data_IF_766206136530
#
_entry.id   IF_766206136530
#
_cell.length_a   1.000
_cell.length_b   1.000
_cell.length_c   1.000
_cell.angle_alpha   90.00
_cell.angle_beta   90.00
_cell.angle_gamma   90.00
#
_symmetry.space_group_name_H-M   'P 1'
#
loop_
_entity.id
_entity.type
_entity.pdbx_description
1 polymer ?
#
# COMPACT_ATOMS: atom_id res chain seq x y z
N UNK A 1 -27.10 9.76 14.46
CA UNK A 1 -26.86 8.61 13.83
C UNK A 1 -26.33 7.59 15.04
N UNK A 2 -27.32 6.30 15.83
CA UNK A 2 -26.90 5.63 16.59
C UNK A 2 -25.29 4.75 16.56
N UNK A 3 -24.88 5.62 17.49
CA UNK A 3 -23.53 4.13 17.76
C UNK A 3 -23.71 2.71 17.72
N UNK A 4 -23.61 2.43 16.73
CA UNK A 4 -23.72 0.76 16.19
C UNK A 4 -22.67 0.05 17.42
N UNK A 5 -22.64 -0.74 18.12
CA UNK A 5 -21.74 -1.67 18.69
C UNK A 5 -20.82 -2.67 17.76
N UNK A 6 -19.94 -2.64 18.24
CA UNK A 6 -18.76 -3.79 17.26
C UNK A 6 -19.43 -4.50 17.24
N UNK A 7 -19.48 -5.60 15.56
CA UNK A 7 -20.70 -6.57 15.48
C UNK A 7 -19.93 -7.97 16.06
N UNK A 8 -20.32 -9.06 16.80
CA UNK A 8 -20.12 -9.78 17.24
C UNK A 8 -19.41 -10.86 15.92
N UNK A 9 -18.67 -11.91 16.30
CA UNK A 9 -17.80 -12.68 15.68
C UNK A 9 -18.35 -13.12 14.53
N UNK A 10 -19.72 -13.88 14.89
CA UNK A 10 -20.61 -14.35 14.31
C UNK A 10 -21.54 -13.41 12.79
N UNK A 11 -21.16 -12.08 13.19
CA UNK A 11 -21.80 -11.49 12.01
C UNK A 11 -20.39 -11.13 10.63
N UNK A 12 -19.01 -11.73 10.94
CA UNK A 12 -17.93 -11.50 10.24
C UNK A 12 -18.28 -12.48 8.98
N UNK A 13 -18.72 -14.47 9.42
CA UNK A 13 -19.19 -15.32 8.83
C UNK A 13 -20.10 -14.73 7.91
N UNK A 14 -21.00 -14.15 8.40
CA UNK A 14 -22.33 -13.70 7.26
C UNK A 14 -22.10 -12.57 6.45
N UNK A 15 -21.29 -11.45 7.07
CA UNK A 15 -20.59 -10.76 6.05
C UNK A 15 -20.15 -11.20 4.63
N UNK A 16 -19.30 -11.87 5.10
CA UNK A 16 -18.01 -12.54 4.08
C UNK A 16 -19.08 -13.52 2.87
N UNK A 17 -20.08 -14.23 3.88
CA UNK A 17 -21.28 -15.30 3.01
C UNK A 17 -21.99 -13.57 1.75
N UNK A 18 -22.44 -12.59 2.53
CA UNK A 18 -23.53 -11.93 1.83
C UNK A 18 -22.67 -10.96 0.92
N UNK A 19 -20.96 -10.59 1.15
CA UNK A 19 -20.42 -10.06 0.61
C UNK A 19 -19.51 -10.51 -0.38
N UNK A 20 -19.68 -11.55 -0.77
CA UNK A 20 -18.52 -12.55 -1.47
C UNK A 20 -17.81 -11.92 -2.53
N UNK A 21 -18.56 -10.90 -3.38
CA UNK A 21 -18.75 -10.19 -4.50
C UNK A 21 -17.23 -9.31 -4.32
N UNK A 22 -17.16 -8.68 -2.92
CA UNK A 22 -16.19 -7.71 -2.41
C UNK A 22 -14.88 -8.52 -1.81
N UNK A 23 -15.03 -9.69 -1.74
CA UNK A 23 -13.71 -10.33 -1.09
C UNK A 23 -13.06 -11.22 -2.71
N UNK A 24 -13.63 -11.24 -3.40
CA UNK A 24 -13.18 -12.41 -4.62
C UNK A 24 -12.16 -11.55 -5.22
N UNK A 25 -11.93 -10.12 -5.91
CA UNK A 25 -10.98 -9.59 -6.40
C UNK A 25 -9.66 -9.84 -5.15
N UNK A 26 -10.06 -9.35 -3.78
CA UNK A 26 -8.98 -9.18 -2.95
C UNK A 26 -7.98 -10.45 -2.94
N UNK A 27 -9.32 -11.80 -3.19
CA UNK A 27 -8.24 -12.83 -2.36
C UNK A 27 -7.80 -13.36 -3.59
N UNK A 28 -8.11 -13.11 -5.15
CA UNK A 28 -7.51 -13.30 -6.71
C UNK A 28 -5.86 -12.68 -6.48
N UNK A 29 -5.98 -11.12 -6.27
CA UNK A 29 -4.97 -10.52 -6.19
C UNK A 29 -3.96 -11.57 -4.90
N UNK A 30 -4.57 -11.43 -3.62
CA UNK A 30 -3.95 -11.69 -2.93
C UNK A 30 -3.14 -13.31 -3.29
N UNK A 31 -3.47 -14.24 -3.77
CA UNK A 31 -2.67 -15.43 -4.76
C UNK A 31 -2.50 -15.18 -5.74
N UNK A 32 -2.14 -14.42 -6.65
CA UNK A 32 -1.05 -13.60 -7.70
C UNK A 32 0.06 -13.58 -7.12
N UNK A 33 -0.32 -12.36 -5.88
CA UNK A 33 1.27 -12.16 -4.81
C UNK A 33 1.72 -13.19 -4.18
N UNK A 34 0.97 -14.14 -3.72
CA UNK A 34 1.43 -15.17 -3.27
C UNK A 34 2.96 -16.15 -3.94
N UNK A 35 1.87 -16.57 -5.54
CA UNK A 35 2.39 -16.93 -6.25
C UNK A 35 3.44 -16.29 -6.90
N UNK A 36 4.00 -14.84 -7.13
CA UNK A 36 4.98 -14.43 -7.10
C UNK A 36 6.02 -14.10 -6.04
N UNK A 37 5.64 -14.15 -4.82
CA UNK A 37 6.49 -14.67 -3.94
C UNK A 37 7.01 -15.29 -3.84
N UNK A 38 6.34 -16.93 -3.76
CA UNK A 38 6.89 -18.17 -3.92
C UNK A 38 7.72 -18.57 -4.98
N UNK A 39 7.28 -18.02 -5.94
CA UNK A 39 8.54 -18.16 -7.03
C UNK A 39 9.92 -17.24 -7.12
N UNK A 40 9.97 -16.13 -6.28
CA UNK A 40 11.26 -15.62 -5.93
C UNK A 40 11.76 -16.52 -4.84
N UNK A 41 10.99 -16.99 -4.31
CA UNK A 41 11.51 -17.27 -2.89
C UNK A 41 12.35 -18.95 -3.22
N UNK A 42 11.52 -19.46 -4.17
CA UNK A 42 11.87 -20.91 -4.35
C UNK A 42 13.02 -20.72 -5.21
N UNK A 43 12.78 -19.45 -5.96
CA UNK A 43 14.49 -19.53 -7.16
C UNK A 43 15.75 -19.33 -6.14
N UNK A 44 15.29 -18.96 -4.62
CA UNK A 44 16.80 -18.56 -4.19
C UNK A 44 16.99 -17.15 -4.58
N UNK A 45 16.23 -16.26 -4.95
CA UNK A 45 16.76 -15.07 -5.20
C UNK A 45 16.43 -13.86 -3.89
N UNK A 46 17.61 -13.18 -3.76
CA UNK A 46 17.83 -12.45 -2.56
C UNK A 46 16.67 -10.89 -1.93
N UNK A 47 15.91 -10.62 -3.70
CA UNK A 47 14.88 -9.65 -3.59
C UNK A 47 14.59 -9.11 -2.35
N UNK A 48 13.82 -10.15 -1.27
CA UNK A 48 13.21 -9.77 -0.37
C UNK A 48 14.20 -9.97 0.89
N UNK A 49 15.06 -10.12 1.15
CA UNK A 49 16.34 -10.10 1.89
C UNK A 49 17.10 -8.88 2.48
N UNK A 50 16.65 -7.67 1.19
CA UNK A 50 17.18 -6.03 1.36
C UNK A 50 15.86 -5.82 2.58
N UNK A 51 14.72 -6.29 2.29
CA UNK A 51 13.30 -5.31 2.82
C UNK A 51 12.81 -5.92 4.04
N UNK A 52 12.92 -7.65 4.07
CA UNK A 52 12.18 -8.22 4.78
C UNK A 52 13.56 -8.71 6.20
N UNK A 53 14.48 -9.00 5.70
CA UNK A 53 16.24 -9.10 6.62
C UNK A 53 15.76 -11.00 5.91
N UNK A 54 16.14 -11.66 7.59
CA UNK A 54 15.95 -13.41 7.44
C UNK A 54 14.40 -13.84 7.45
N UNK A 55 13.11 -13.06 7.50
CA UNK A 55 12.11 -13.22 7.70
C UNK A 55 11.90 -13.90 6.29
N UNK A 56 10.83 -15.14 6.35
CA UNK A 56 10.38 -15.68 5.26
C UNK A 56 9.37 -15.39 4.55
N UNK A 57 10.02 -14.76 2.89
CA UNK A 57 8.88 -13.76 3.03
C UNK A 57 7.26 -14.38 2.08
N UNK A 58 7.12 -15.94 2.00
CA UNK A 58 6.17 -16.57 1.65
C UNK A 58 5.10 -16.28 3.40
N UNK A 59 5.63 -16.23 4.52
CA UNK A 59 4.97 -16.07 5.77
C UNK A 59 4.39 -14.86 5.98
N UNK A 60 5.09 -13.51 5.13
CA UNK A 60 4.85 -12.50 5.10
C UNK A 60 3.75 -12.39 4.73
N UNK A 61 3.29 -12.39 3.56
CA UNK A 61 2.44 -12.59 2.48
C UNK A 61 1.16 -13.40 3.48
N UNK A 62 1.08 -14.59 3.75
CA UNK A 62 0.27 -15.11 4.25
C UNK A 62 -0.32 -14.54 5.47
N UNK A 63 0.42 -13.86 6.79
CA UNK A 63 0.38 -12.90 7.60
C UNK A 63 -0.72 -11.41 7.09
N UNK A 64 -0.17 -10.75 5.79
CA UNK A 64 -0.71 -9.63 5.31
C UNK A 64 -1.97 -9.82 4.66
N UNK A 65 -1.99 -11.07 4.07
CA UNK A 65 -3.57 -11.44 3.95
C UNK A 65 -4.16 -11.58 4.86
N UNK A 66 -4.27 -12.53 5.31
CA UNK A 66 -5.40 -12.74 6.85
C UNK A 66 -5.33 -11.29 7.67
N UNK A 67 -4.28 -10.76 8.00
CA UNK A 67 -4.52 -9.38 8.66
C UNK A 67 -5.53 -8.41 8.10
N UNK A 68 -5.24 -8.18 6.15
CA UNK A 68 -6.06 -7.75 5.45
C UNK A 68 -7.47 -8.14 5.24
N UNK A 69 -7.59 -9.40 5.22
CA UNK A 69 -8.84 -10.39 5.39
C UNK A 69 -9.86 -9.04 6.23
N UNK A 70 -9.22 -9.40 7.77
CA UNK A 70 -9.74 -9.18 9.01
C UNK A 70 -10.02 -7.71 8.72
N UNK A 71 -9.27 -6.26 8.82
CA UNK A 71 -8.72 -5.05 8.92
C UNK A 71 -10.23 -5.09 7.57
N UNK A 72 -9.88 -4.89 6.22
CA UNK A 72 -11.06 -5.03 5.31
C UNK A 72 -12.57 -5.16 5.65
N UNK A 73 -12.33 -6.40 6.27
CA UNK A 73 -14.05 -6.87 6.80
C UNK A 73 -14.69 -6.23 8.14
N UNK A 74 -13.78 -5.07 9.24
CA UNK A 74 -13.67 -4.45 9.63
C UNK A 74 -14.77 -3.24 9.20
N UNK A 75 -13.49 -2.92 8.31
CA UNK A 75 -13.82 -1.18 7.50
C UNK A 75 -15.12 -1.65 6.44
N UNK A 76 -15.28 -3.06 5.97
CA UNK A 76 -16.81 -2.68 5.22
C UNK A 76 -17.69 -3.03 5.82
N UNK A 77 -17.87 -3.90 6.93
CA UNK A 77 -19.24 -4.15 8.09
C UNK A 77 -19.47 -2.88 8.67
N UNK A 78 -18.73 -1.42 8.87
CA UNK A 78 -18.65 -0.28 9.22
C UNK A 78 -19.59 0.45 7.85
N UNK A 79 -19.24 0.61 6.75
CA UNK A 79 -19.46 0.83 5.37
C UNK A 79 -18.82 2.02 5.47
N UNK A 80 -17.14 2.35 5.83
CA UNK A 80 -16.19 2.91 6.48
C UNK A 80 -15.74 3.33 4.73
N UNK A 81 -15.26 2.08 4.17
CA UNK A 81 -14.49 1.82 3.13
C UNK A 81 -14.79 0.50 3.03
N UNK A 82 -14.73 0.50 0.87
CA UNK A 82 -15.15 -0.97 0.27
C UNK A 82 -13.57 -1.47 -0.33
N UNK A 83 -13.95 -2.97 -0.14
CA UNK A 83 -12.74 -3.60 -0.95
C UNK A 83 -12.75 -3.55 -2.62
N UNK A 84 -14.37 -3.32 -3.08
CA UNK A 84 -14.30 -3.66 -4.40
C UNK A 84 -15.64 -2.93 -4.89
N UNK A 85 -15.58 -1.83 -5.56
CA UNK A 85 -16.87 -1.18 -6.48
C UNK A 85 -17.15 -1.10 -7.92
N UNK A 86 -17.68 -2.20 -8.17
CA UNK A 86 -18.13 -2.31 -9.66
C UNK A 86 -18.02 -1.67 -10.55
N UNK A 87 -19.00 -0.77 -10.11
CA UNK A 87 -19.81 0.79 -10.99
C UNK A 87 -18.55 1.83 -10.83
N UNK A 88 -17.58 1.68 -9.97
CA UNK A 88 -16.58 2.82 -10.19
C UNK A 88 -15.02 2.20 -10.17
N UNK A 89 -14.82 0.82 -10.88
CA UNK A 89 -13.75 0.71 -11.27
C UNK A 89 -13.22 1.12 -12.18
N UNK A 90 -13.37 1.22 -13.02
CA UNK A 90 -12.78 2.32 -14.16
C UNK A 90 -12.54 3.29 -14.20
N UNK A 91 -13.48 4.06 -13.61
CA UNK A 91 -13.06 5.42 -12.59
C UNK A 91 -12.10 5.56 -11.73
N UNK A 92 -11.82 4.76 -11.02
CA UNK A 92 -10.80 4.48 -9.91
C UNK A 92 -9.38 3.71 -10.39
N UNK A 93 -9.60 3.13 -11.27
CA UNK A 93 -8.26 2.49 -11.97
C UNK A 93 -7.44 3.99 -13.02
N UNK A 94 -8.48 4.65 -13.56
CA UNK A 94 -8.03 5.87 -14.43
C UNK A 94 -7.63 7.14 -13.59
N UNK A 95 -8.28 7.20 -12.53
CA UNK A 95 -8.18 8.33 -11.46
C UNK A 95 -6.51 8.12 -11.14
N UNK A 96 -6.62 6.12 -10.59
CA UNK A 96 -5.03 5.87 -9.70
C UNK A 96 -3.83 6.45 -10.94
N UNK A 97 -3.88 5.75 -12.21
CA UNK A 97 -3.07 5.97 -12.77
C UNK A 97 -2.64 7.55 -13.17
N UNK A 98 -3.89 8.30 -13.38
CA UNK A 98 -3.74 9.64 -13.51
C UNK A 98 -2.90 10.63 -12.52
N UNK A 99 -3.04 10.13 -11.73
CA UNK A 99 -2.13 10.50 -9.93
C UNK A 99 -0.55 9.91 -9.89
N UNK A 100 -1.10 8.50 -10.05
CA UNK A 100 0.59 7.98 -9.73
C UNK A 100 1.80 8.46 -10.96
N UNK A 101 1.40 8.35 -12.20
CA UNK A 101 2.11 8.87 -13.36
C UNK A 101 2.89 10.05 -12.93
N UNK A 102 2.28 11.20 -12.88
CA UNK A 102 3.10 12.84 -12.53
C UNK A 102 3.69 12.48 -11.72
N UNK A 103 3.78 11.67 -10.33
CA UNK A 103 4.69 11.08 -9.46
C UNK A 103 5.59 10.79 -9.83
N UNK A 104 5.28 9.57 -10.02
CA UNK A 104 6.34 8.56 -10.99
C UNK A 104 7.12 9.69 -11.69
N UNK A 105 6.76 10.69 -12.55
CA UNK A 105 7.81 11.41 -13.66
C UNK A 105 8.95 12.36 -12.57
N UNK A 106 8.54 12.80 -11.38
CA UNK A 106 8.58 14.02 -10.75
C UNK A 106 9.63 13.13 -9.68
N UNK A 107 9.65 11.81 -9.21
CA UNK A 107 11.04 11.05 -8.57
C UNK A 107 12.10 10.90 -9.68
N UNK A 108 11.39 10.65 -11.17
CA UNK A 108 12.72 10.32 -12.48
C UNK A 108 13.56 11.79 -12.41
N UNK A 109 12.85 12.84 -12.03
CA UNK A 109 13.42 13.91 -12.83
C UNK A 109 14.37 14.70 -11.45
N UNK A 110 14.05 13.93 -9.80
CA UNK A 110 15.39 14.17 -8.61
C UNK A 110 16.30 13.35 -8.73
N UNK A 111 16.12 11.94 -9.96
CA UNK A 111 17.00 11.18 -9.96
C UNK A 111 18.24 11.40 -11.01
N UNK A 112 17.36 12.12 -11.87
CA UNK A 112 18.63 12.81 -13.15
C UNK A 112 19.13 13.37 -12.24
N UNK A 113 19.15 14.31 -11.36
CA UNK A 113 20.50 14.81 -10.46
C UNK A 113 21.82 13.86 -10.16
N UNK A 114 21.40 12.45 -9.86
CA UNK A 114 22.45 11.70 -9.37
C UNK A 114 22.53 11.75 -8.36
N UNK A 115 21.24 11.57 -7.48
CA UNK A 115 21.40 11.17 -5.82
C UNK A 115 21.10 9.85 -5.64
N UNK A 116 20.24 9.15 -6.33
CA UNK A 116 20.32 8.21 -5.87
C UNK A 116 21.10 6.75 -6.29
N UNK A 117 21.86 6.01 -5.40
CA UNK A 117 22.80 4.78 -6.07
C UNK A 117 22.20 3.82 -7.66
N UNK A 118 22.98 3.27 -8.07
CA UNK A 118 22.50 2.53 -8.88
C UNK A 118 21.69 1.48 -8.33
N UNK A 119 21.69 0.90 -7.49
CA UNK A 119 21.25 -0.43 -6.93
C UNK A 119 19.73 0.05 -6.09
N UNK A 120 19.29 1.19 -5.88
CA UNK A 120 18.00 1.22 -5.51
C UNK A 120 17.06 0.54 -5.94
N UNK A 121 16.66 0.05 -6.65
CA UNK A 121 15.53 -0.98 -7.47
C UNK A 121 16.24 -2.32 -7.77
N UNK A 122 14.96 -3.12 -7.35
CA UNK A 122 15.50 -4.39 -8.01
C UNK A 122 15.60 -4.32 -8.99
N UNK A 123 16.02 -5.30 -9.71
CA UNK A 123 16.93 -5.63 -11.34
C UNK A 123 15.30 -6.28 -11.75
N UNK A 124 15.77 -5.75 -13.20
CA UNK A 124 15.02 -6.35 -14.21
C UNK A 124 15.25 -8.15 -14.60
N UNK A 125 14.54 -8.96 -14.62
CA UNK A 125 13.24 -9.46 -14.95
C UNK A 125 12.40 -9.74 -13.43
N UNK A 126 12.96 -9.32 -11.95
CA UNK A 126 12.82 -10.16 -11.07
C UNK A 126 11.68 -8.92 -10.44
N UNK A 127 12.18 -7.69 -10.70
CA UNK A 127 11.40 -6.34 -9.92
C UNK A 127 9.76 -6.52 -10.52
N UNK A 128 9.37 -7.41 -11.57
CA UNK A 128 7.89 -7.24 -12.08
C UNK A 128 7.28 -8.47 -11.22
N UNK A 129 8.06 -9.52 -10.79
CA UNK A 129 7.30 -10.24 -9.57
C UNK A 129 7.30 -9.76 -7.60
N UNK A 130 8.50 -9.02 -7.64
CA UNK A 130 9.22 -7.72 -6.47
C UNK A 130 8.10 -7.18 -5.93
N UNK A 131 7.39 -5.81 -7.20
CA UNK A 131 7.07 -4.80 -6.64
C UNK A 131 5.23 -5.18 -6.32
N UNK A 132 4.80 -5.95 -7.29
CA UNK A 132 3.57 -6.24 -7.17
C UNK A 132 3.52 -6.66 -5.37
N UNK A 133 4.38 -7.87 -5.18
CA UNK A 133 4.41 -8.38 -4.07
C UNK A 133 4.49 -7.77 -2.42
N UNK A 134 5.38 -7.20 -2.16
CA UNK A 134 5.98 -6.26 -1.46
C UNK A 134 5.17 -5.23 -1.35
N UNK A 135 4.28 -4.22 -2.58
CA UNK A 135 3.82 -3.55 -2.74
C UNK A 135 1.99 -3.56 -1.82
N UNK A 136 1.63 -5.09 -2.04
CA UNK A 136 0.42 -5.71 -1.60
C UNK A 136 0.55 -5.45 -0.13
N UNK A 137 2.10 -5.91 0.67
CA UNK A 137 2.09 -5.98 2.02
C UNK A 137 2.46 -4.64 2.23
N UNK A 138 2.62 -3.86 1.79
CA UNK A 138 2.91 -2.34 2.15
C UNK A 138 1.61 -1.63 2.04
N UNK A 139 0.53 -2.16 1.53
CA UNK A 139 -0.55 -1.26 1.53
C UNK A 139 -1.11 -1.79 2.92
N UNK A 140 -1.40 -3.49 2.88
CA UNK A 140 -1.94 -4.12 4.24
C UNK A 140 -1.10 -3.23 5.92
N UNK A 141 0.20 -2.97 5.70
CA UNK A 141 1.14 -2.88 7.27
C UNK A 141 0.62 -1.60 7.38
N UNK A 142 0.86 -0.50 6.00
CA UNK A 142 1.13 1.09 6.25
C UNK A 142 -0.46 1.72 5.97
N UNK A 143 -1.21 1.10 5.69
CA UNK A 143 -2.12 1.53 5.21
C UNK A 143 -3.45 1.22 5.78
N UNK A 144 -3.90 -0.20 5.22
CA UNK A 144 -5.39 -0.73 5.85
C UNK A 144 -5.17 -0.85 7.40
N UNK A 145 -4.20 -1.80 8.21
CA UNK A 145 -3.78 -2.12 9.40
C UNK A 145 -3.90 -0.64 10.41
N UNK A 146 -2.91 0.18 9.99
CA UNK A 146 -2.92 1.39 10.66
C UNK A 146 -4.37 2.22 11.10
N UNK A 147 -4.67 2.17 9.86
CA UNK A 147 -6.45 3.21 9.42
C UNK A 147 -7.28 2.89 10.30
N UNK A 148 -7.12 1.17 10.19
CA UNK A 148 -8.37 0.37 10.62
C UNK A 148 -8.27 0.71 12.34
N UNK A 149 -7.32 0.48 13.02
CA UNK A 149 -6.84 0.69 14.86
C UNK A 149 -7.33 2.19 14.58
N UNK A 150 -6.79 2.97 13.99
CA UNK A 150 -6.68 4.24 14.52
C UNK A 150 -8.36 4.66 14.42
N UNK A 151 -9.58 4.10 13.11
CA UNK A 151 -10.55 5.04 13.58
C UNK A 151 -11.55 3.87 14.20
N UNK A 152 -11.30 2.50 14.72
CA UNK A 152 -11.54 2.06 15.60
C UNK A 152 -11.68 2.26 17.22
N UNK A 153 -10.07 2.89 17.29
CA UNK A 153 -9.85 3.31 18.73
C UNK A 153 -10.61 4.71 18.86
N UNK A 154 -10.32 5.59 17.95
CA UNK A 154 -11.37 7.08 17.58
C UNK A 154 -12.29 6.79 17.78
N UNK A 155 -13.45 5.73 17.00
CA UNK A 155 -14.82 5.93 17.27
C UNK A 155 -14.93 5.35 18.97
N UNK A 156 -14.32 4.49 19.38
CA UNK A 156 -14.59 3.31 20.53
C UNK A 156 -14.45 4.65 21.70
N UNK A 157 -13.65 5.20 21.94
CA UNK A 157 -12.69 6.17 22.92
C UNK A 157 -13.69 7.44 23.16
N UNK A 158 -14.17 7.96 21.74
CA UNK A 158 -14.39 9.25 21.89
C UNK A 158 -15.55 9.62 22.04
N UNK A 159 -16.99 8.48 22.02
CA UNK A 159 -18.54 8.27 22.12
C UNK A 159 -19.70 8.92 21.43
N UNK A 160 -18.79 10.11 21.34
CA UNK A 160 -19.71 11.33 19.86
C UNK A 160 -19.16 11.78 18.61
N UNK A 161 -17.47 11.58 18.53
CA UNK A 161 -17.23 11.48 17.50
C UNK A 161 -17.45 11.09 15.96
N UNK A 162 -17.94 11.30 15.18
CA UNK A 162 -18.78 10.75 14.15
C UNK A 162 -17.32 10.76 12.90
N UNK A 163 -17.38 9.08 12.25
CA UNK A 163 -16.51 8.94 10.94
C UNK A 163 -16.45 10.34 10.28
N UNK A 164 -17.05 11.05 9.89
CA UNK A 164 -16.65 12.12 9.01
C UNK A 164 -15.75 13.63 9.21
N UNK A 165 -16.16 13.36 11.18
CA UNK A 165 -15.06 14.12 11.43
C UNK A 165 -13.37 13.58 11.39
N UNK A 166 -13.27 12.53 11.93
CA UNK A 166 -11.94 11.90 12.68
C UNK A 166 -11.57 10.99 11.07
N UNK A 167 -11.79 11.00 9.94
CA UNK A 167 -11.58 10.08 8.66
C UNK A 167 -10.09 10.88 7.76
N UNK A 168 -10.89 12.01 8.55
CA UNK A 168 -9.49 13.11 7.04
C UNK A 168 -7.98 13.22 8.08
N UNK A 169 -8.25 13.63 9.57
CA UNK A 169 -6.89 13.40 10.60
C UNK A 169 -6.32 11.82 10.51
N UNK A 170 -7.14 11.14 10.80
CA UNK A 170 -6.85 9.50 10.42
C UNK A 170 -6.23 9.51 9.01
N UNK A 171 -6.41 9.79 8.13
CA UNK A 171 -6.17 9.24 7.17
C UNK A 171 -4.04 10.53 7.24
N UNK A 172 -4.52 11.05 7.20
CA UNK A 172 -3.36 12.18 7.22
C UNK A 172 -2.40 11.46 8.15
N UNK A 173 -2.24 11.24 9.55
CA UNK A 173 -1.85 10.37 10.72
C UNK A 173 -0.86 8.77 9.92
N UNK A 174 -2.03 8.62 9.24
CA UNK A 174 -1.40 6.95 8.61
C UNK A 174 -0.53 7.31 7.87
N UNK A 175 -0.94 8.58 6.64
CA UNK A 175 0.18 8.83 5.48
C UNK A 175 1.41 9.27 6.10
N UNK A 176 1.69 9.34 6.97
CA UNK A 176 2.99 9.42 7.99
C UNK A 176 3.91 8.47 8.27
N UNK A 177 3.28 7.20 8.41
CA UNK A 177 3.80 6.18 8.98
C UNK A 177 4.79 5.70 7.66
N UNK A 178 4.54 5.54 6.90
CA UNK A 178 5.99 5.09 6.14
C UNK A 178 7.05 5.91 5.74
N UNK A 179 6.65 6.96 5.60
CA UNK A 179 7.74 8.35 5.87
C UNK A 179 8.65 8.07 6.93
N UNK A 180 7.88 8.19 7.98
CA UNK A 180 8.83 7.75 9.55
C UNK A 180 9.35 6.62 9.54
N UNK A 181 8.73 5.46 8.69
CA UNK A 181 9.12 4.27 9.19
C UNK A 181 11.39 4.66 8.42
N UNK A 182 10.71 4.46 6.96
CA UNK A 182 11.80 4.69 5.82
C UNK A 182 13.05 5.82 6.06
N UNK A 183 12.65 6.85 7.14
CA UNK A 183 13.27 7.65 7.12
C UNK A 183 14.55 7.21 8.77
N UNK A 184 13.85 6.23 9.83
CA UNK A 184 14.38 5.84 10.73
C UNK A 184 15.15 4.61 9.82
N UNK A 185 14.75 4.12 9.35
CA UNK A 185 15.51 2.73 8.46
C UNK A 185 16.95 3.27 7.54
N UNK A 186 16.28 4.73 6.83
CA UNK A 186 17.63 4.83 5.75
C UNK A 186 18.39 6.08 6.74
N UNK A 187 18.31 6.39 7.87
CA UNK A 187 19.48 7.06 8.48
C UNK A 187 20.60 7.33 8.60
N UNK A 188 20.97 5.98 8.15
CA UNK A 188 22.75 5.27 8.00
C UNK A 188 22.88 5.31 6.84
N UNK A 189 22.13 6.18 5.67
CA UNK A 189 22.22 6.38 4.07
C UNK A 189 22.88 7.40 4.06
N UNK A 190 24.44 7.91 3.15
CA UNK A 190 24.76 9.07 2.73
C UNK A 190 23.95 9.53 2.08
N UNK A 191 22.94 10.23 1.92
CA UNK A 191 22.04 10.90 1.19
C UNK A 191 22.38 12.58 1.45
N UNK A 192 22.12 13.53 0.52
CA UNK A 192 22.15 14.93 1.19
C UNK A 192 20.95 14.88 1.82
N UNK A 193 20.75 15.59 3.11
CA UNK A 193 19.32 16.23 3.70
C UNK A 193 17.97 16.40 2.96
N UNK A 194 18.66 17.52 1.87
CA UNK A 194 17.43 17.88 0.76
C UNK A 194 16.70 16.51 -0.04
N UNK A 195 17.84 15.28 0.15
CA UNK A 195 17.25 14.55 -1.07
C UNK A 195 16.30 13.32 0.02
N UNK A 196 16.71 13.63 1.26
CA UNK A 196 16.00 12.88 2.22
C UNK A 196 14.54 13.52 2.96
N UNK A 197 14.58 14.38 2.58
CA UNK A 197 13.22 15.31 2.73
C UNK A 197 12.25 15.71 1.66
N UNK A 198 12.69 16.02 0.59
CA UNK A 198 12.29 15.31 -1.08
C UNK A 198 11.36 13.81 -0.63
N UNK A 199 12.32 12.85 -0.49
CA UNK A 199 11.58 11.84 -0.62
C UNK A 199 10.60 10.87 0.15
N UNK A 200 10.92 11.71 1.53
CA UNK A 200 10.16 11.84 3.08
C UNK A 200 8.61 12.36 2.41
N UNK A 201 8.90 13.98 1.59
CA UNK A 201 7.61 14.36 1.31
C UNK A 201 6.68 13.78 0.53
N UNK A 202 7.61 13.10 -0.80
CA UNK A 202 6.95 12.70 -1.89
C UNK A 202 6.11 11.17 -1.46
N UNK A 203 6.75 10.56 -0.40
CA UNK A 203 6.18 9.26 0.08
C UNK A 203 4.53 10.18 0.54
N UNK A 204 4.96 10.50 1.89
CA UNK A 204 3.71 11.18 2.25
C UNK A 204 2.99 11.56 1.29
N UNK A 205 3.08 12.23 -0.08
CA UNK A 205 2.42 12.79 -0.82
C UNK A 205 1.20 11.64 -1.64
N UNK A 206 2.09 10.29 -2.57
CA UNK A 206 1.53 9.06 -2.27
C UNK A 206 0.60 8.26 -1.58
N UNK A 207 1.38 7.98 -0.27
CA UNK A 207 0.27 7.53 0.91
C UNK A 207 -1.11 8.37 1.11
N UNK A 208 -0.90 9.53 1.01
CA UNK A 208 -2.32 10.50 1.41
C UNK A 208 -3.00 10.30 -0.22
N UNK A 209 -2.43 10.51 -1.24
CA UNK A 209 -3.06 10.05 -2.38
C UNK A 209 -4.02 8.91 -2.22
N UNK A 210 -2.85 8.06 -2.13
CA UNK A 210 -3.71 6.31 -2.00
C UNK A 210 -4.61 6.45 -0.89
N UNK A 211 -4.77 6.91 0.14
CA UNK A 211 -5.64 6.75 1.11
C UNK A 211 -6.52 7.62 0.82
N UNK A 212 -6.86 8.81 -0.19
CA UNK A 212 -7.97 8.94 -0.68
C UNK A 212 -8.86 8.34 -1.83
N UNK A 213 -7.64 7.93 -2.54
CA UNK A 213 -8.62 7.09 -3.45
C UNK A 213 -9.24 6.02 -2.81
N UNK A 214 -8.63 5.35 -2.21
CA UNK A 214 -9.52 3.86 -1.31
C UNK A 214 -10.87 4.76 -0.82
N UNK A 215 -10.52 5.89 0.38
CA UNK A 215 -12.08 6.35 0.77
C UNK A 215 -12.74 6.79 -0.26
N UNK A 216 -12.24 7.06 -1.23
CA UNK A 216 -13.03 7.48 -2.44
C UNK A 216 -14.09 6.41 -3.11
N UNK A 217 -12.82 5.33 -3.90
CA UNK A 217 -13.07 4.64 -4.59
C UNK A 217 -12.97 3.25 -4.17
N UNK A 218 -12.22 2.30 -3.63
CA UNK A 218 -12.06 0.95 -3.41
C UNK A 218 -10.26 0.42 -2.75
N UNK A 219 -10.20 -0.42 -2.49
CA UNK A 219 -8.91 -1.45 -1.76
C UNK A 219 -8.41 -1.43 -3.62
N UNK A 220 -8.73 -2.05 -4.37
CA UNK A 220 -8.12 -2.47 -5.56
C UNK A 220 -7.54 -0.96 -6.27
N UNK A 221 -8.66 0.14 -6.56
CA UNK A 221 -7.71 1.57 -6.94
C UNK A 221 -6.52 1.78 -6.30
N UNK A 222 -6.25 1.78 -4.84
CA UNK A 222 -5.44 2.28 -4.37
C UNK A 222 -4.56 1.47 -4.58
N UNK A 223 -4.40 0.15 -4.35
CA UNK A 223 -3.91 -1.07 -4.89
C UNK A 223 -3.26 -0.64 -6.32
N UNK A 224 -3.94 -0.44 -7.44
CA UNK A 224 -3.61 -0.05 -8.58
C UNK A 224 -2.64 1.35 -8.91
N UNK A 225 -3.26 2.49 -7.82
CA UNK A 225 -2.18 3.17 -7.78
C UNK A 225 -0.99 3.09 -8.07
N UNK A 226 -0.58 2.28 -6.59
CA UNK A 226 1.30 2.20 -6.26
C UNK A 226 1.55 1.11 -7.58
N UNK A 227 0.84 0.18 -7.95
CA UNK A 227 1.18 -0.24 -9.13
C UNK A 227 1.84 0.27 -10.83
N UNK A 228 0.96 1.45 -10.74
CA UNK A 228 1.27 2.55 -11.79
C UNK A 228 2.54 3.25 -11.36
N UNK A 229 2.60 3.56 -10.01
CA UNK A 229 3.76 4.24 -9.52
C UNK A 229 4.88 3.40 -9.85
N UNK A 230 4.93 2.30 -9.83
CA UNK A 230 5.91 1.15 -9.14
C UNK A 230 6.31 0.77 -10.83
N UNK A 231 5.35 0.75 -11.30
CA UNK A 231 6.13 0.58 -12.94
C UNK A 231 6.91 1.64 -13.62
N UNK A 232 6.26 2.83 -13.67
CA UNK A 232 6.98 3.75 -13.93
C UNK A 232 8.75 4.44 -13.04
N UNK A 233 8.44 4.31 -11.57
CA UNK A 233 9.71 4.82 -11.09
C UNK A 233 10.49 3.17 -10.93
N UNK A 234 10.05 2.58 -10.13
CA UNK A 234 10.61 1.35 -10.04
C UNK A 234 11.34 0.33 -10.57
N UNK A 235 10.56 -0.62 -12.39
CA UNK A 235 10.52 -1.37 -13.05
C UNK A 235 11.09 -0.15 -14.04
N UNK A 236 10.04 -0.01 -15.33
CA UNK A 236 10.34 0.63 -16.23
C UNK A 236 11.79 1.87 -16.15
N UNK A 237 11.87 3.10 -15.55
CA UNK A 237 12.94 3.75 -14.94
C UNK A 237 14.08 2.76 -13.97
N UNK A 238 14.11 2.13 -13.60
CA UNK A 238 14.73 1.33 -12.50
C UNK A 238 15.63 0.45 -13.46
N UNK A 239 15.23 0.03 -14.65
CA UNK A 239 15.86 -0.35 -16.17
C UNK A 239 16.46 0.25 -16.71
N UNK A 240 16.08 1.64 -17.29
CA UNK A 240 16.39 2.48 -18.07
C UNK A 240 17.80 3.60 -17.73
N UNK A 241 17.57 3.57 -16.22
CA UNK A 241 18.87 4.52 -15.61
C UNK A 241 19.98 4.19 -15.07
N UNK A 242 20.21 2.82 -15.21
CA UNK A 242 21.41 1.96 -15.44
C UNK A 242 22.42 2.30 -16.60
N UNK A 243 21.83 2.28 -17.48
CA UNK A 243 22.33 2.76 -18.86
C UNK A 243 22.61 4.51 -19.25
N UNK A 244 21.74 5.51 -18.33
CA UNK A 244 21.51 6.67 -18.82
C UNK A 244 22.47 7.43 -17.74
N UNK A 245 22.13 6.53 -16.26
CA UNK A 245 22.79 7.25 -15.33
C UNK A 245 24.47 6.98 -14.49
N UNK A 246 24.89 5.41 -14.98
CA UNK A 246 25.55 5.07 -14.50
C UNK A 246 26.42 4.00 -15.93
#
# INVERSE_FOLDING_TARGET
MPSKKLPPFTTVKKLISSEWRQYRPFLGLALVVAIFTGVLYFSGNPAFQRFLGEINPVLVVLIATLAGVIALSVLLARSWFAIYKRENLRRGLLTAAALATPLGFLIILVDLTGVFPADINVPFPDSLLFYPAIGFVVEIVFHVLPLTFLLIGLTSLSGNLSYHKIIWPCILLVSVAEPVFQAVLSASDNYPLWAGLYVGFHIFLINFIQLWIFKRFDFLSMYAFRLVYYLIWHIGWGWVRLEVLF
#
